data_IF_667746744600
#
_entry.id   IF_667746744600
#
_cell.length_a   1.000
_cell.length_b   1.000
_cell.length_c   1.000
_cell.angle_alpha   90.00
_cell.angle_beta   90.00
_cell.angle_gamma   90.00
#
_symmetry.space_group_name_H-M   'P 1'
#
loop_
_entity.id
_entity.type
_entity.pdbx_description
1 polymer ?
#
# COMPACT_ATOMS: atom_id res chain seq x y z
N UNK A 1 -12.54 -9.94 -8.67
CA UNK A 1 -11.82 -8.77 -8.18
C UNK A 1 -11.40 -9.40 -6.86
N UNK A 2 -12.27 -8.92 -5.82
CA UNK A 2 -11.92 -9.42 -4.35
C UNK A 2 -11.53 -10.79 -4.51
N UNK A 3 -11.95 -11.90 -4.96
CA UNK A 3 -11.28 -13.25 -4.64
C UNK A 3 -9.63 -13.24 -5.36
N UNK A 4 -9.52 -12.28 -5.95
CA UNK A 4 -7.94 -12.32 -5.99
C UNK A 4 -7.39 -11.47 -5.54
N UNK A 5 -7.97 -10.66 -4.53
CA UNK A 5 -7.32 -9.66 -3.30
C UNK A 5 -6.53 -10.80 -2.46
N UNK A 6 -8.06 -11.75 -1.75
CA UNK A 6 -7.52 -12.49 -1.14
C UNK A 6 -7.03 -13.26 -1.34
N UNK A 7 -6.59 -13.92 -2.75
CA UNK A 7 -5.82 -15.02 -2.60
C UNK A 7 -4.44 -14.30 -2.81
N UNK A 8 -3.92 -13.09 -3.14
CA UNK A 8 -2.92 -12.33 -2.67
C UNK A 8 -2.54 -11.91 -1.54
N UNK A 9 -3.14 -12.06 -0.72
CA UNK A 9 -3.12 -11.61 0.61
C UNK A 9 -2.78 -13.18 1.45
N UNK A 10 -3.23 -14.26 1.26
CA UNK A 10 -3.05 -15.70 1.31
C UNK A 10 -1.36 -16.39 0.85
N UNK A 11 -1.25 -15.21 -0.14
CA UNK A 11 0.14 -16.31 -0.83
C UNK A 11 1.14 -15.35 -0.40
N UNK A 12 0.73 -14.34 0.22
CA UNK A 12 1.81 -13.16 1.16
C UNK A 12 2.21 -13.90 2.33
N UNK A 13 0.90 -14.40 2.75
CA UNK A 13 1.27 -15.24 4.30
C UNK A 13 2.27 -16.34 4.49
N UNK A 14 1.53 -17.30 3.39
CA UNK A 14 2.59 -18.47 3.00
C UNK A 14 3.90 -18.28 2.34
N UNK A 15 3.98 -17.34 1.49
CA UNK A 15 5.19 -16.75 1.71
C UNK A 15 5.84 -16.48 2.42
N UNK A 16 6.09 -15.61 3.02
CA UNK A 16 6.48 -15.11 4.38
C UNK A 16 7.31 -16.28 5.55
N UNK A 17 6.04 -16.94 5.78
CA UNK A 17 6.23 -18.58 6.58
C UNK A 17 7.65 -18.89 5.69
N UNK A 18 7.49 -19.35 4.93
CA UNK A 18 8.49 -20.13 4.04
C UNK A 18 9.92 -19.41 3.83
N UNK A 19 10.02 -17.84 3.23
CA UNK A 19 11.08 -17.34 3.30
C UNK A 19 11.68 -16.45 4.67
N UNK A 20 11.28 -16.47 5.50
CA UNK A 20 11.46 -16.40 6.88
C UNK A 20 13.18 -16.53 7.53
N UNK A 21 13.06 -18.13 7.49
CA UNK A 21 14.36 -18.34 7.94
C UNK A 21 15.38 -17.81 6.90
N UNK A 22 15.34 -17.26 5.89
CA UNK A 22 16.24 -16.68 4.88
C UNK A 22 16.55 -15.44 4.85
N UNK A 23 15.47 -14.66 5.86
CA UNK A 23 15.71 -13.34 6.15
C UNK A 23 14.92 -12.72 4.95
N UNK A 24 13.85 -12.63 4.29
CA UNK A 24 13.00 -12.28 3.15
C UNK A 24 12.10 -11.93 3.35
N UNK A 25 11.55 -10.49 3.83
CA UNK A 25 10.19 -10.03 4.23
C UNK A 25 9.39 -10.20 2.90
N UNK A 26 8.05 -10.30 3.24
CA UNK A 26 7.05 -10.62 2.03
C UNK A 26 5.67 -9.81 2.59
N UNK A 27 5.65 -8.53 1.84
CA UNK A 27 4.60 -7.84 2.39
C UNK A 27 3.72 -7.50 1.34
N UNK A 28 2.05 -7.60 1.59
CA UNK A 28 1.38 -7.26 1.26
C UNK A 28 1.27 -5.47 1.22
N UNK A 29 0.89 -4.70 -0.36
CA UNK A 29 1.11 -3.49 0.18
C UNK A 29 -0.56 -2.96 -0.53
N UNK A 30 -1.23 -2.22 0.51
CA UNK A 30 -2.78 -2.08 -0.05
C UNK A 30 -2.54 -0.24 -0.18
N UNK A 31 -2.71 0.10 -1.71
CA UNK A 31 -2.92 1.67 -2.04
C UNK A 31 -4.40 1.99 -1.68
N UNK A 32 -4.32 3.13 -1.89
CA UNK A 32 -6.20 3.69 -1.63
C UNK A 32 -6.60 4.10 -3.41
N UNK A 33 -7.49 5.17 -3.27
CA UNK A 33 -8.13 5.11 -4.46
C UNK A 33 -6.66 5.97 -5.39
N UNK A 34 -6.26 5.58 -6.01
CA UNK A 34 -4.74 5.97 -7.36
C UNK A 34 -5.11 6.33 -8.48
N UNK A 35 -5.11 7.36 -8.57
CA UNK A 35 -5.01 8.31 -9.75
C UNK A 35 -4.28 7.78 -11.26
N UNK A 36 -4.82 6.44 -11.40
CA UNK A 36 -4.11 5.52 -12.94
C UNK A 36 -4.90 6.76 -13.63
N UNK A 37 -4.41 6.30 -14.94
CA UNK A 37 -5.49 6.57 -16.20
C UNK A 37 -6.93 6.15 -16.29
N UNK A 38 -6.75 5.19 -16.01
CA UNK A 38 -8.22 4.57 -15.70
C UNK A 38 -9.22 5.35 -14.75
N UNK A 39 -8.55 5.81 -13.51
CA UNK A 39 -9.40 5.97 -12.64
C UNK A 39 -9.72 7.58 -13.17
N UNK A 40 -8.84 8.31 -13.54
CA UNK A 40 -8.65 9.90 -14.33
C UNK A 40 -9.74 9.83 -15.34
N UNK A 41 -9.97 8.63 -16.53
CA UNK A 41 -11.18 8.61 -17.13
C UNK A 41 -12.18 8.93 -16.57
N UNK A 42 -12.92 8.37 -14.97
CA UNK A 42 -13.85 8.44 -14.52
C UNK A 42 -13.87 9.50 -13.25
N UNK A 43 -12.72 10.33 -13.80
CA UNK A 43 -12.68 11.27 -12.44
C UNK A 43 -13.96 12.27 -12.10
N UNK A 44 -15.25 12.41 -13.08
CA UNK A 44 -16.20 13.40 -13.30
C UNK A 44 -17.24 12.61 -11.97
N UNK A 45 -17.06 11.15 -12.44
CA UNK A 45 -17.70 10.15 -10.68
C UNK A 45 -16.96 9.82 -9.62
N UNK A 46 -16.05 10.17 -9.81
CA UNK A 46 -15.43 9.96 -8.40
C UNK A 46 -14.95 11.35 -7.46
N UNK A 47 -14.68 10.94 -6.14
CA UNK A 47 -14.15 12.21 -4.83
C UNK A 47 -12.56 11.75 -5.07
N UNK A 48 -12.00 12.87 -5.40
CA UNK A 48 -10.33 12.40 -6.06
C UNK A 48 -9.52 13.28 -4.45
N UNK A 49 -10.14 13.83 -3.54
CA UNK A 49 -10.03 14.39 -2.74
C UNK A 49 -8.92 13.72 -1.64
N UNK A 50 -9.54 12.67 -1.66
CA UNK A 50 -8.11 11.86 -0.43
C UNK A 50 -7.74 10.82 -1.67
N UNK A 51 -7.38 10.49 -2.83
CA UNK A 51 -6.56 10.22 -4.04
C UNK A 51 -4.92 10.35 -3.68
N UNK A 52 -4.71 9.26 -4.27
CA UNK A 52 -3.12 8.99 -4.25
C UNK A 52 -2.67 9.07 -5.77
N UNK A 53 -0.98 9.52 -5.79
CA UNK A 53 -0.75 9.44 -7.26
C UNK A 53 0.16 8.26 -7.29
N UNK A 54 0.30 7.72 -8.69
CA UNK A 54 1.05 6.43 -8.44
C UNK A 54 2.39 6.50 -7.95
N UNK A 55 3.21 7.65 -7.77
CA UNK A 55 4.35 8.27 -6.95
C UNK A 55 3.98 7.76 -5.86
N UNK A 56 3.33 8.58 -5.28
CA UNK A 56 2.97 7.36 -3.93
C UNK A 56 2.90 5.88 -3.38
N UNK A 57 2.61 5.68 -4.14
CA UNK A 57 2.86 3.73 -3.76
C UNK A 57 4.50 3.97 -3.94
N UNK A 58 5.17 3.94 -4.77
CA UNK A 58 6.32 4.03 -5.16
C UNK A 58 7.29 4.49 -3.86
N UNK A 59 7.06 5.78 -3.28
CA UNK A 59 7.40 5.60 -2.03
C UNK A 59 7.37 5.04 -0.99
N UNK A 60 5.79 4.60 -0.99
CA UNK A 60 5.55 3.49 -0.19
C UNK A 60 6.95 2.39 -0.08
N UNK A 61 7.03 2.29 -1.44
CA UNK A 61 7.79 0.84 -1.67
C UNK A 61 9.49 1.58 -1.10
N UNK A 62 9.90 2.28 -1.63
CA UNK A 62 11.20 2.76 -1.25
C UNK A 62 11.45 2.94 0.23
N UNK A 63 10.56 3.80 1.03
CA UNK A 63 10.01 3.23 2.52
C UNK A 63 10.78 1.71 2.71
N UNK A 64 9.93 1.18 2.54
CA UNK A 64 9.95 -0.46 3.08
C UNK A 64 11.17 -0.88 2.69
N UNK A 65 11.64 -0.40 1.63
CA UNK A 65 13.23 -1.23 0.94
C UNK A 65 14.25 -0.36 2.04
N UNK A 66 14.52 0.46 2.28
CA UNK A 66 15.18 1.53 3.21
C UNK A 66 14.99 1.25 4.66
N UNK A 67 13.93 0.18 5.37
CA UNK A 67 13.79 0.16 6.27
C UNK A 67 14.46 -0.93 7.02
N UNK A 68 16.00 -1.06 7.46
CA UNK A 68 16.50 -2.04 8.68
C UNK A 68 15.87 -3.25 9.14
N UNK A 69 14.70 -2.81 9.77
CA UNK A 69 13.56 -3.50 10.28
C UNK A 69 12.50 -3.79 9.81
N UNK A 70 13.02 -3.80 8.27
CA UNK A 70 11.44 -4.63 7.53
C UNK A 70 11.14 -5.68 7.52
N UNK A 71 12.01 -6.76 8.44
CA UNK A 71 11.46 -8.33 8.36
C UNK A 71 10.33 -8.20 9.92
N UNK A 72 10.65 -7.18 10.39
CA UNK A 72 9.19 -7.10 11.41
C UNK A 72 8.01 -6.98 10.77
N UNK A 73 7.71 -6.89 9.64
CA UNK A 73 6.44 -6.65 9.52
C UNK A 73 6.13 -7.65 8.06
N UNK A 74 7.06 -8.61 8.00
CA UNK A 74 6.83 -9.84 7.27
C UNK A 74 5.55 -10.48 7.24
N UNK A 75 4.80 -11.06 6.18
CA UNK A 75 3.71 -11.88 6.73
C UNK A 75 2.43 -10.76 6.62
N UNK A 76 2.75 -9.24 6.75
CA UNK A 76 1.48 -8.37 7.02
C UNK A 76 0.73 -7.92 5.70
N UNK A 77 -0.31 -7.55 5.57
CA UNK A 77 -0.99 -6.11 5.02
C UNK A 77 -0.36 -4.59 5.83
N UNK A 78 0.49 -4.37 4.97
CA UNK A 78 0.21 -2.18 5.08
C UNK A 78 -0.47 -1.78 4.26
N UNK A 79 -1.12 -0.97 4.26
CA UNK A 79 -1.63 0.44 3.94
C UNK A 79 -0.44 1.25 3.73
N UNK A 80 -0.90 1.61 2.22
CA UNK A 80 0.37 3.03 1.71
C UNK A 80 0.09 3.90 2.89
N UNK A 81 -0.73 4.71 2.89
CA UNK A 81 -1.22 6.15 3.33
C UNK A 81 -0.72 5.75 5.27
N UNK A 82 -1.16 4.59 5.58
CA UNK A 82 -0.47 4.59 7.14
C UNK A 82 1.06 4.23 6.84
N UNK A 83 1.60 3.81 6.00
CA UNK A 83 2.74 3.75 6.43
C UNK A 83 3.52 5.31 5.82
N UNK A 84 2.72 6.04 5.07
CA UNK A 84 3.48 7.75 4.78
C UNK A 84 3.44 8.22 6.39
N UNK A 85 2.47 7.98 7.34
CA UNK A 85 2.30 8.60 8.61
C UNK A 85 3.70 8.19 9.61
N UNK A 86 3.85 6.66 9.20
CA UNK A 86 4.95 5.66 10.36
C UNK A 86 6.34 6.49 9.79
N UNK A 87 6.68 6.31 8.62
CA UNK A 87 7.72 6.80 8.10
C UNK A 87 7.87 8.29 7.33
N UNK A 88 6.86 8.94 7.83
CA UNK A 88 7.20 10.64 7.38
C UNK A 88 7.21 11.22 6.03
N UNK A 89 7.06 10.34 5.41
CA UNK A 89 6.14 10.62 3.28
C UNK A 89 5.49 11.50 3.59
N UNK A 90 5.20 12.22 2.65
CA UNK A 90 3.74 12.69 1.54
C UNK A 90 3.99 12.04 0.22
N UNK A 91 2.66 12.85 -0.54
CA UNK A 91 2.54 12.74 -1.98
C UNK A 91 3.51 13.76 -2.51
N UNK A 92 3.93 13.80 -4.17
CA UNK A 92 4.09 14.47 -4.62
C UNK A 92 3.92 15.91 -4.35
N UNK A 93 2.44 16.17 -4.22
CA UNK A 93 1.84 17.29 -3.95
C UNK A 93 1.53 17.62 -2.51
N UNK A 94 2.78 17.20 -2.01
CA UNK A 94 2.68 17.21 -0.45
C UNK A 94 1.44 16.67 0.67
N UNK A 95 0.44 16.59 0.08
CA UNK A 95 -0.84 16.08 0.86
C UNK A 95 -0.15 14.34 1.73
N UNK A 96 -1.03 14.63 2.43
CA UNK A 96 -1.26 12.76 3.26
C UNK A 96 -1.80 12.37 3.05
N UNK A 97 -2.35 11.20 2.30
CA UNK A 97 -3.86 10.84 2.10
C UNK A 97 -4.10 10.10 3.47
N UNK A 98 -5.39 10.15 3.65
CA UNK A 98 -5.97 9.49 4.85
C UNK A 98 -6.31 8.39 4.76
N UNK A 99 -5.38 6.78 5.52
CA UNK A 99 -5.98 5.48 5.08
C UNK A 99 -7.51 5.26 5.05
N UNK A 100 -8.03 4.57 4.38
CA UNK A 100 -9.47 4.27 4.03
C UNK A 100 -9.93 3.71 4.69
N UNK A 101 -10.89 3.08 5.50
CA UNK A 101 -11.63 1.78 6.89
C UNK A 101 -12.98 1.42 5.98
N UNK A 102 -13.40 -0.02 6.61
CA UNK A 102 -14.26 -0.02 5.65
C UNK A 102 -15.50 0.56 6.00
N UNK A 103 -15.32 1.87 6.49
CA UNK A 103 -16.58 2.53 6.85
C UNK A 103 -16.61 3.66 5.14
N UNK A 104 -15.88 3.80 4.94
CA UNK A 104 -15.49 4.66 3.50
C UNK A 104 -15.40 3.84 2.15
N UNK A 105 -15.70 2.82 2.50
CA UNK A 105 -16.21 2.33 0.72
C UNK A 105 -17.53 1.71 0.83
#
# INVERSE_FOLDING_TARGET
YGVSKAATDKMTADMAEELEPHGVAVICLYPGLVRTESVMRAAEFLDLSNSESPQFIGRAVAALASDPEVIKRTGTVCVAAALAKEYGFADIDGKQPVPLSIKDV
#
